data_IF_181691912670
#
_entry.id   IF_181691912670
#
_cell.length_a   1.000
_cell.length_b   1.000
_cell.length_c   1.000
_cell.angle_alpha   90.00
_cell.angle_beta   90.00
_cell.angle_gamma   90.00
#
_symmetry.space_group_name_H-M   'P 1'
#
loop_
_entity.id
_entity.type
_entity.pdbx_description
1 polymer ?
#
# COMPACT_ATOMS: atom_id res chain seq x y z
N UNK A 1 0.67 8.01 -13.25
CA UNK A 1 0.19 7.52 -11.96
C UNK A 1 -0.51 6.38 -13.12
N UNK A 2 -1.16 5.85 -13.97
CA UNK A 2 -1.48 4.48 -14.46
C UNK A 2 -0.30 3.63 -15.09
N UNK A 3 0.56 4.28 -15.32
CA UNK A 3 1.27 3.49 -15.83
C UNK A 3 2.08 3.01 -14.09
N UNK A 4 2.64 3.80 -13.72
CA UNK A 4 3.31 3.05 -12.33
C UNK A 4 2.59 2.06 -11.77
N UNK A 5 1.08 2.09 -11.84
CA UNK A 5 0.20 1.14 -11.16
C UNK A 5 0.38 -0.24 -11.68
N UNK A 6 0.50 -0.15 -12.83
CA UNK A 6 0.43 -1.37 -14.26
C UNK A 6 1.55 -2.01 -13.75
N UNK A 7 2.51 -1.14 -13.41
CA UNK A 7 3.70 -1.66 -13.53
C UNK A 7 3.98 -2.53 -11.99
N UNK A 8 3.52 -2.39 -11.33
CA UNK A 8 3.58 -2.68 -9.53
C UNK A 8 2.26 -3.63 -9.56
N UNK A 9 1.09 -3.75 -10.60
CA UNK A 9 0.29 -5.11 -10.13
C UNK A 9 0.65 -6.28 -10.45
N UNK A 10 1.78 -6.44 -11.33
CA UNK A 10 2.29 -7.59 -11.66
C UNK A 10 3.59 -7.92 -10.48
N UNK A 11 3.44 -7.42 -9.34
CA UNK A 11 4.21 -8.11 -8.21
C UNK A 11 4.38 -9.14 -7.81
N UNK A 12 4.86 -9.72 -7.25
CA UNK A 12 3.78 -11.19 -6.39
C UNK A 12 4.22 -11.03 -4.91
N UNK A 13 3.21 -10.41 -4.30
CA UNK A 13 2.76 -10.26 -3.03
C UNK A 13 1.74 -8.62 -2.72
N UNK A 14 2.50 -8.12 -3.91
CA UNK A 14 0.58 -7.03 -4.30
C UNK A 14 -0.66 -7.44 -4.86
N UNK A 15 -1.35 -6.89 -3.48
CA UNK A 15 -2.52 -7.91 -3.60
C UNK A 15 -3.58 -6.79 -3.90
N UNK A 16 -3.79 -4.91 -4.03
CA UNK A 16 -4.18 -4.41 -4.77
C UNK A 16 -3.56 -3.18 -4.93
N UNK A 17 -3.64 -2.30 -5.87
CA UNK A 17 -3.18 -0.68 -5.99
C UNK A 17 -4.21 0.30 -6.69
N UNK A 18 -4.13 1.12 -5.96
CA UNK A 18 -5.33 2.69 -5.84
C UNK A 18 -4.65 3.41 -6.46
N UNK A 19 -4.53 3.77 -7.64
CA UNK A 19 -3.98 4.94 -8.18
C UNK A 19 -4.86 6.12 -8.03
N UNK A 20 -3.86 7.32 -7.32
CA UNK A 20 -5.10 8.64 -7.51
C UNK A 20 -3.85 9.49 -8.34
N UNK A 21 -4.25 10.91 -8.58
CA UNK A 21 -3.57 12.11 -9.31
C UNK A 21 -2.06 11.82 -8.93
N UNK A 22 -1.97 11.94 -7.63
CA UNK A 22 -0.56 12.26 -7.12
C UNK A 22 0.14 11.07 -6.31
N UNK A 23 -0.64 10.13 -5.68
CA UNK A 23 -0.29 8.82 -5.29
C UNK A 23 -0.92 7.62 -5.77
N UNK A 24 0.14 6.72 -4.76
CA UNK A 24 -0.19 5.35 -5.35
C UNK A 24 -0.12 4.33 -3.92
N UNK A 25 -1.54 4.20 -3.38
CA UNK A 25 -1.91 3.43 -2.59
C UNK A 25 -1.85 1.59 -2.91
N UNK A 26 -0.49 1.21 -2.29
CA UNK A 26 -0.60 -0.25 -2.90
C UNK A 26 -1.32 -1.20 -1.43
N UNK A 27 -1.81 -1.85 -1.46
CA UNK A 27 -2.00 -3.02 -0.40
C UNK A 27 -0.78 -4.26 -1.00
N UNK A 28 -0.14 -4.41 0.12
CA UNK A 28 0.46 -6.25 -0.11
C UNK A 28 1.09 -6.40 1.23
N UNK A 29 1.08 -7.63 1.17
CA UNK A 29 0.94 -8.83 2.31
C UNK A 29 2.34 -8.60 3.36
N UNK A 30 4.16 -8.49 2.83
CA UNK A 30 5.20 -7.41 3.55
C UNK A 30 5.26 -6.12 2.48
N UNK A 31 4.82 -5.04 3.12
CA UNK A 31 5.05 -3.92 2.35
C UNK A 31 6.63 -3.50 2.57
N UNK A 32 7.17 -3.59 3.83
CA UNK A 32 8.51 -2.82 4.03
C UNK A 32 9.48 -4.45 3.37
N UNK A 33 8.99 -5.05 3.14
CA UNK A 33 10.13 -6.22 1.89
C UNK A 33 10.03 -5.94 0.57
N UNK A 34 8.80 -5.74 0.45
CA UNK A 34 8.04 -5.41 -0.90
C UNK A 34 8.65 -3.80 -1.59
N UNK A 35 8.81 -3.17 -0.68
CA UNK A 35 8.97 -1.51 -0.96
C UNK A 35 10.44 -1.49 -1.84
N UNK A 36 11.47 -1.81 -2.08
CA UNK A 36 12.55 -1.86 -3.20
C UNK A 36 11.95 -2.23 -3.92
N UNK A 37 11.38 -3.21 -4.17
CA UNK A 37 10.47 -3.92 -5.42
C UNK A 37 9.53 -3.15 -6.73
N UNK A 38 9.30 -2.11 -5.57
CA UNK A 38 8.04 -0.89 -5.86
C UNK A 38 8.77 -0.13 -6.03
N UNK A 39 9.92 0.50 -5.56
CA UNK A 39 10.14 1.51 -6.42
C UNK A 39 11.07 1.43 -7.30
N UNK A 40 11.55 -0.18 -7.49
CA UNK A 40 12.32 -0.06 -8.69
C UNK A 40 11.40 0.08 -9.73
N UNK A 41 10.68 -0.77 -10.04
CA UNK A 41 9.20 -0.80 -10.78
C UNK A 41 8.73 0.42 -11.42
N UNK A 42 8.71 1.18 -10.38
CA UNK A 42 8.14 2.34 -10.36
C UNK A 42 9.37 3.47 -11.30
N UNK A 43 10.45 3.28 -10.79
CA UNK A 43 11.62 4.03 -11.54
C UNK A 43 11.61 3.27 -13.10
N UNK A 44 11.59 1.95 -13.28
CA UNK A 44 11.84 1.83 -14.68
C UNK A 44 10.62 2.00 -15.26
N UNK A 45 9.37 2.58 -15.05
CA UNK A 45 8.32 2.85 -15.80
C UNK A 45 8.51 4.48 -16.23
N UNK A 46 9.14 4.87 -15.60
CA UNK A 46 9.97 6.73 -15.77
C UNK A 46 9.22 7.66 -14.52
N UNK A 47 8.54 7.16 -13.37
CA UNK A 47 8.37 7.20 -12.32
C UNK A 47 9.23 7.89 -11.25
N UNK A 48 9.02 9.31 -10.80
CA UNK A 48 9.92 9.53 -9.57
C UNK A 48 8.87 9.61 -8.04
N UNK A 49 9.45 8.83 -7.02
CA UNK A 49 9.02 8.46 -5.62
C UNK A 49 9.38 9.51 -4.79
N UNK A 50 8.52 10.68 -4.28
CA UNK A 50 9.66 11.85 -3.95
C UNK A 50 9.12 11.42 -2.06
N UNK A 51 8.44 10.24 -1.82
CA UNK A 51 8.31 10.04 -0.50
C UNK A 51 7.24 8.78 -0.46
N UNK A 52 7.47 7.88 0.55
CA UNK A 52 6.80 6.42 0.66
C UNK A 52 6.36 6.41 2.47
N UNK A 53 5.00 6.13 2.64
CA UNK A 53 4.42 5.81 3.86
C UNK A 53 4.37 4.03 4.09
N UNK A 54 4.35 3.66 4.82
CA UNK A 54 4.05 2.13 5.20
C UNK A 54 3.33 2.43 6.51
N UNK A 55 2.20 1.84 6.60
CA UNK A 55 1.09 2.13 7.29
C UNK A 55 0.82 0.06 7.69
N UNK A 56 1.62 -0.30 8.27
CA UNK A 56 0.97 -1.88 9.03
C UNK A 56 -0.39 -1.74 9.69
N UNK A 57 -1.35 -2.50 9.72
CA UNK A 57 -2.25 -2.47 9.99
C UNK A 57 -2.40 -2.77 11.57
N UNK A 58 -2.62 -2.23 12.42
CA UNK A 58 -2.45 -2.58 13.88
C UNK A 58 -3.60 -3.28 14.38
N UNK A 59 -3.39 -4.11 14.77
CA UNK A 59 -4.31 -5.11 16.50
C UNK A 59 -5.30 -3.95 16.61
N UNK A 60 -4.67 -2.96 17.08
CA UNK A 60 -5.32 -1.91 18.06
C UNK A 60 -6.57 -1.49 17.35
N UNK A 61 -6.61 -1.43 15.85
CA UNK A 61 -7.66 -0.81 15.12
C UNK A 61 -8.79 -2.13 14.62
N UNK A 62 -8.22 -3.19 14.05
CA UNK A 62 -9.05 -4.28 14.33
C UNK A 62 -9.78 -4.35 16.13
N UNK A 63 -9.40 -4.37 16.91
CA UNK A 63 -9.92 -4.82 18.24
C UNK A 63 -10.92 -3.36 18.29
N UNK A 64 -10.80 -2.31 18.56
CA UNK A 64 -11.71 -0.93 18.85
C UNK A 64 -12.93 -1.29 17.86
N UNK A 65 -12.72 -1.88 16.16
CA UNK A 65 -13.73 -2.05 15.18
C UNK A 65 -14.33 -3.33 15.43
N UNK A 66 -14.00 -4.39 16.02
CA UNK A 66 -14.97 -5.32 16.91
C UNK A 66 -15.27 -5.58 17.78
N UNK A 67 -14.56 -4.21 19.29
CA UNK A 67 -15.38 -4.29 20.58
C UNK A 67 -15.76 -3.23 20.51
N UNK A 68 -15.45 -2.17 19.58
CA UNK A 68 -16.06 -0.36 20.03
C UNK A 68 -17.43 -0.39 20.38
N UNK A 69 -18.17 -1.04 19.83
CA UNK A 69 -19.83 -1.24 19.55
C UNK A 69 -20.44 -1.65 20.86
N UNK A 70 -19.52 -2.75 21.59
CA UNK A 70 -20.15 -3.42 22.60
C UNK A 70 -19.57 -2.74 23.85
N UNK A 71 -19.16 -1.76 24.12
CA UNK A 71 -18.70 -1.00 25.80
C UNK A 71 -19.34 0.24 25.69
N UNK A 72 -19.97 0.84 24.83
CA UNK A 72 -21.04 2.35 25.33
C UNK A 72 -22.43 2.01 25.42
N UNK A 73 -22.54 0.70 26.00
CA UNK A 73 -24.10 0.56 26.28
C UNK A 73 -23.79 0.12 28.29
#
# INVERSE_FOLDING_TARGET
MEQAAEAVRGLTGVADVYPSEHRLDVMAAEASSLLPALLARIGEAGGHVSGVEVEEPNLEAVFLHLTGKALRD
#
